data_IF_872319503098
#
_entry.id   IF_872319503098
#
_cell.length_a   1.000
_cell.length_b   1.000
_cell.length_c   1.000
_cell.angle_alpha   90.00
_cell.angle_beta   90.00
_cell.angle_gamma   90.00
#
_symmetry.space_group_name_H-M   'P 1'
#
loop_
_entity.id
_entity.type
_entity.pdbx_description
1 polymer ?
#
# COMPACT_ATOMS: atom_id res chain seq x y z
N UNK A 1 13.60 0.52 17.30
CA UNK A 1 13.28 1.33 16.67
C UNK A 1 12.32 2.38 16.92
N UNK A 2 12.17 3.57 16.54
CA UNK A 2 11.19 5.03 16.76
C UNK A 2 10.08 5.06 16.33
N UNK A 3 9.99 4.87 14.94
CA UNK A 3 8.59 4.74 14.03
C UNK A 3 8.89 3.98 12.99
N UNK A 4 7.61 4.45 12.12
CA UNK A 4 7.06 3.67 10.49
C UNK A 4 7.22 4.40 9.47
N UNK A 5 8.16 4.17 8.57
CA UNK A 5 8.10 5.12 6.92
C UNK A 5 6.82 4.28 6.47
N UNK A 6 5.93 5.15 5.35
CA UNK A 6 5.14 4.52 4.25
C UNK A 6 5.33 4.88 2.97
N UNK A 7 5.33 4.47 2.15
CA UNK A 7 5.10 4.84 0.80
C UNK A 7 3.83 4.11 -0.08
N UNK A 8 3.05 4.70 -0.07
CA UNK A 8 1.51 3.66 -0.46
C UNK A 8 1.83 3.56 -2.26
N UNK A 9 2.06 4.41 -2.93
CA UNK A 9 2.74 4.07 -4.34
C UNK A 9 3.59 2.93 -4.94
N UNK A 10 4.43 2.66 -3.95
CA UNK A 10 5.35 1.37 -4.23
C UNK A 10 4.89 0.36 -2.92
N UNK A 11 3.85 0.44 -2.25
CA UNK A 11 3.92 -0.50 -1.03
C UNK A 11 5.02 -1.08 -0.40
N UNK A 12 5.87 0.05 0.13
CA UNK A 12 6.93 0.14 1.31
C UNK A 12 6.02 0.39 2.54
N UNK A 13 6.34 -0.69 3.76
CA UNK A 13 6.23 0.27 5.08
C UNK A 13 7.27 -0.65 5.67
N UNK A 14 8.31 0.32 6.13
CA UNK A 14 9.27 -0.34 7.29
C UNK A 14 9.74 0.18 8.47
N UNK A 15 9.68 -0.51 9.52
CA UNK A 15 10.74 0.23 10.57
C UNK A 15 11.85 1.33 10.84
N UNK A 16 11.72 2.50 11.51
CA UNK A 16 12.42 3.34 11.86
C UNK A 16 13.60 3.05 12.52
N UNK A 17 15.00 3.05 12.15
CA UNK A 17 15.62 2.79 13.72
C UNK A 17 16.41 3.84 13.60
N UNK A 18 17.08 4.57 14.83
CA UNK A 18 18.05 5.92 15.11
C UNK A 18 19.71 5.47 14.79
N UNK A 19 20.49 5.40 13.78
CA UNK A 19 21.50 5.18 13.13
C UNK A 19 21.65 4.42 12.39
N UNK A 20 22.26 4.91 11.25
CA UNK A 20 22.35 3.56 9.86
C UNK A 20 23.36 2.91 10.38
N UNK A 21 23.53 1.95 11.22
CA UNK A 21 24.52 0.80 11.42
C UNK A 21 23.88 -0.51 10.92
N UNK A 22 24.94 -1.30 10.33
CA UNK A 22 24.63 -2.52 9.69
C UNK A 22 23.53 -3.56 10.37
N UNK A 23 22.97 -3.15 11.27
CA UNK A 23 22.06 -4.39 12.32
C UNK A 23 20.59 -3.23 11.58
N UNK A 24 20.74 -1.67 12.02
CA UNK A 24 19.55 -1.31 11.81
C UNK A 24 19.25 -1.71 10.20
N UNK A 25 20.05 -1.18 9.46
CA UNK A 25 19.86 -1.38 8.06
C UNK A 25 19.63 -2.84 7.55
N UNK A 26 19.40 -3.95 8.50
CA UNK A 26 19.16 -5.11 8.15
C UNK A 26 17.63 -5.69 8.91
N UNK A 27 17.15 -4.61 9.94
CA UNK A 27 16.07 -4.95 10.59
C UNK A 27 15.05 -4.21 9.83
N UNK A 28 15.58 -2.73 9.35
CA UNK A 28 14.63 -2.23 8.58
C UNK A 28 15.10 -1.08 7.87
N UNK A 29 15.00 0.31 7.77
CA UNK A 29 15.29 1.69 7.94
C UNK A 29 15.63 2.58 8.63
N UNK A 30 17.01 3.23 8.73
CA UNK A 30 17.54 4.57 9.97
C UNK A 30 18.10 5.37 9.36
N UNK A 31 17.75 6.29 10.39
CA UNK A 31 18.24 7.89 10.47
C UNK A 31 19.49 8.01 10.21
N UNK A 32 20.10 8.95 9.62
CA UNK A 32 21.61 8.78 9.84
C UNK A 32 22.12 9.69 10.76
N UNK A 33 23.09 8.98 11.81
CA UNK A 33 23.44 10.16 12.59
C UNK A 33 23.84 11.57 12.03
N UNK A 34 23.76 12.80 12.37
CA UNK A 34 24.40 14.01 11.86
C UNK A 34 23.48 14.47 11.26
N UNK A 35 21.79 14.29 10.58
CA UNK A 35 21.24 14.73 10.19
C UNK A 35 20.09 15.20 10.88
N UNK A 36 18.93 15.60 10.75
CA UNK A 36 17.69 15.92 11.72
C UNK A 36 17.00 14.94 11.70
N UNK A 37 16.56 14.63 13.33
CA UNK A 37 15.55 13.89 13.46
C UNK A 37 14.07 13.43 12.26
N UNK A 38 13.85 12.51 11.98
CA UNK A 38 12.35 12.78 11.34
C UNK A 38 11.29 13.09 12.17
N UNK A 39 11.24 14.22 12.74
CA UNK A 39 10.12 14.64 13.60
C UNK A 39 9.51 15.78 13.38
N UNK A 40 10.03 16.30 11.67
CA UNK A 40 9.96 17.74 10.85
C UNK A 40 10.58 18.75 11.76
N UNK A 41 10.06 19.90 11.25
CA UNK A 41 11.10 20.99 11.14
C UNK A 41 11.18 22.30 10.43
N UNK A 42 11.45 23.42 10.43
CA UNK A 42 11.41 24.36 9.61
C UNK A 42 13.14 24.76 9.61
N UNK A 43 13.51 24.02 8.69
CA UNK A 43 14.94 24.19 8.31
C UNK A 43 15.66 22.85 8.76
N UNK A 44 14.67 21.93 8.89
CA UNK A 44 15.49 20.82 9.55
C UNK A 44 15.32 19.65 7.86
N UNK A 45 16.23 18.73 7.73
CA UNK A 45 15.99 17.31 6.73
C UNK A 45 16.93 16.35 7.46
N UNK A 46 15.70 15.74 7.57
CA UNK A 46 16.04 14.45 7.86
C UNK A 46 16.46 13.20 7.00
N UNK A 47 17.27 12.50 6.54
CA UNK A 47 18.16 11.32 5.91
C UNK A 47 17.63 10.37 6.87
N UNK A 48 16.79 9.09 5.54
CA UNK A 48 16.99 7.83 6.09
C UNK A 48 17.50 7.13 5.03
N UNK A 49 18.58 6.43 5.56
CA UNK A 49 19.43 5.47 4.36
C UNK A 49 18.62 3.87 4.56
N UNK A 50 18.30 3.26 3.71
CA UNK A 50 17.56 1.85 3.34
C UNK A 50 18.60 1.24 2.80
N UNK A 51 18.70 -0.15 2.12
CA UNK A 51 19.01 -1.10 1.47
C UNK A 51 18.68 -0.76 -0.16
N UNK A 52 19.39 -0.85 -0.80
CA UNK A 52 18.63 -1.06 -2.47
C UNK A 52 17.97 -1.85 -2.95
N UNK A 53 18.59 -3.18 -2.30
CA UNK A 53 18.60 -4.46 -2.44
C UNK A 53 18.75 -5.52 -1.49
N UNK A 54 17.91 -6.12 -0.60
CA UNK A 54 18.45 -7.19 0.44
C UNK A 54 17.57 -8.71 0.17
N UNK A 55 18.07 -9.49 0.49
CA UNK A 55 17.44 -10.84 0.75
C UNK A 55 16.23 -11.14 1.60
N UNK A 56 15.24 -10.37 2.40
CA UNK A 56 14.47 -10.42 2.60
C UNK A 56 13.43 -9.48 2.47
N UNK A 57 13.89 -8.68 2.04
CA UNK A 57 12.55 -7.31 1.07
C UNK A 57 13.32 -7.10 0.19
N UNK A 58 12.27 -6.25 -0.20
CA UNK A 58 12.44 -4.94 -1.39
C UNK A 58 13.42 -3.86 -0.41
N UNK A 59 12.56 -3.66 0.76
CA UNK A 59 12.87 -2.50 1.27
C UNK A 59 13.22 -0.52 0.19
N UNK A 60 14.42 -0.43 -0.27
CA UNK A 60 14.44 1.29 -1.05
C UNK A 60 14.74 0.49 -2.76
N UNK A 61 14.44 -0.48 -2.96
CA UNK A 61 14.63 -1.41 -4.05
C UNK A 61 13.91 -0.17 -5.17
N UNK A 62 12.69 0.00 -5.23
CA UNK A 62 11.72 0.56 -5.49
C UNK A 62 12.02 2.20 -5.63
N UNK A 63 12.75 2.20 -5.17
CA UNK A 63 12.50 4.06 -5.35
C UNK A 63 12.87 4.93 -6.67
N UNK A 64 13.23 4.42 -7.30
CA UNK A 64 13.44 4.93 -8.11
C UNK A 64 12.13 5.15 -9.22
N UNK A 65 10.87 4.86 -9.10
CA UNK A 65 9.38 4.20 -9.22
C UNK A 65 8.66 5.86 -8.81
N UNK A 66 9.38 6.84 -7.83
CA UNK A 66 8.28 7.57 -7.31
C UNK A 66 9.00 8.61 -7.57
N UNK A 67 7.75 9.29 -8.65
CA UNK A 67 7.30 10.45 -9.34
C UNK A 67 7.46 11.46 -7.98
N UNK A 68 7.36 12.94 -8.31
CA UNK A 68 7.34 14.18 -7.88
C UNK A 68 5.76 14.32 -7.51
N UNK A 69 5.25 14.53 -6.28
CA UNK A 69 3.84 14.35 -5.95
C UNK A 69 3.61 13.37 -4.90
N UNK A 70 4.68 12.13 -4.89
CA UNK A 70 4.13 11.20 -4.40
C UNK A 70 4.29 11.08 -2.87
N UNK A 71 3.38 10.83 -2.04
CA UNK A 71 3.74 10.94 -0.37
C UNK A 71 3.98 10.00 0.26
N UNK A 72 5.15 10.10 1.06
CA UNK A 72 5.87 9.21 2.34
C UNK A 72 5.16 10.05 3.23
N UNK A 73 4.98 8.83 4.31
CA UNK A 73 4.55 8.87 5.57
C UNK A 73 5.54 8.98 6.91
N UNK A 74 5.55 9.32 7.77
CA UNK A 74 6.15 9.45 8.64
C UNK A 74 5.55 9.15 9.87
N UNK A 75 5.83 8.05 10.59
CA UNK A 75 4.69 7.24 11.97
C UNK A 75 5.73 7.50 13.09
N UNK A 76 5.08 8.19 14.01
CA UNK A 76 6.51 8.82 15.43
C UNK A 76 5.58 9.48 16.12
N UNK A 77 5.97 8.68 17.37
CA UNK A 77 5.21 9.36 19.03
C UNK A 77 3.78 9.49 18.63
N UNK A 78 3.28 8.79 18.15
CA UNK A 78 1.82 8.81 17.75
C UNK A 78 1.05 10.27 16.30
N UNK A 79 2.00 10.26 15.83
CA UNK A 79 1.91 11.89 15.17
C UNK A 79 2.39 10.84 13.45
N UNK A 80 1.42 11.43 12.85
CA UNK A 80 1.68 11.12 11.00
C UNK A 80 2.14 12.50 10.57
N UNK A 81 4.01 12.48 10.31
CA UNK A 81 4.35 13.78 9.26
C UNK A 81 3.81 13.24 7.82
N UNK A 82 3.11 13.80 6.61
CA UNK A 82 3.03 13.27 5.50
C UNK A 82 4.24 14.75 4.73
N UNK A 83 5.12 13.74 3.67
CA UNK A 83 6.02 14.36 2.82
C UNK A 83 5.75 13.87 1.16
N UNK A 84 5.75 15.37 0.42
CA UNK A 84 5.25 14.90 -0.68
C UNK A 84 7.08 15.00 -1.66
N UNK A 85 7.16 14.01 -2.19
CA UNK A 85 8.17 13.69 -3.49
C UNK A 85 8.65 14.97 -4.11
N UNK A 86 9.59 15.83 -3.99
CA UNK A 86 10.07 16.89 -5.21
C UNK A 86 10.51 16.16 -6.14
N UNK A 87 11.35 15.92 -5.73
CA UNK A 87 13.30 15.07 -7.10
C UNK A 87 13.25 14.07 -6.59
N UNK A 88 14.67 13.96 -7.37
CA UNK A 88 15.57 12.42 -7.19
C UNK A 88 17.06 13.13 -7.98
N UNK A 89 17.51 12.63 -7.06
CA UNK A 89 19.03 12.83 -7.67
C UNK A 89 20.21 12.03 -7.13
N UNK A 90 21.00 11.66 -8.24
CA UNK A 90 22.18 10.54 -7.97
C UNK A 90 23.54 11.34 -7.61
N UNK A 91 24.20 11.12 -6.17
CA UNK A 91 25.08 12.05 -5.77
C UNK A 91 26.37 11.10 -5.85
N UNK A 92 27.72 11.53 -5.60
CA UNK A 92 28.79 10.53 -5.11
C UNK A 92 28.46 10.27 -3.44
N UNK A 93 28.96 8.62 -3.12
CA UNK A 93 29.07 8.75 -1.89
C UNK A 93 29.63 9.45 -0.95
N UNK A 94 30.40 10.18 -1.55
CA UNK A 94 31.48 11.30 -1.06
C UNK A 94 30.96 12.75 -0.57
N UNK A 95 30.02 12.94 -1.45
CA UNK A 95 29.31 14.25 -1.55
C UNK A 95 28.20 14.43 -0.41
N UNK A 96 28.57 14.09 0.81
CA UNK A 96 27.81 14.21 1.95
C UNK A 96 27.17 15.82 2.47
N UNK A 97 27.94 16.68 1.82
CA UNK A 97 27.23 18.19 2.16
C UNK A 97 25.93 18.18 1.63
N UNK A 98 25.33 17.59 0.40
CA UNK A 98 24.55 16.88 -0.21
C UNK A 98 23.00 17.19 1.01
N UNK A 99 23.23 16.05 1.93
CA UNK A 99 22.59 15.90 3.00
C UNK A 99 22.01 16.93 3.86
N UNK A 100 22.95 18.34 3.36
CA UNK A 100 22.49 19.34 4.61
C UNK A 100 21.29 20.26 4.47
N UNK A 101 20.93 20.52 5.71
CA UNK A 101 19.16 21.14 5.75
C UNK A 101 19.66 22.18 4.67
N UNK A 102 18.23 22.71 4.27
CA UNK A 102 18.22 23.78 3.25
C UNK A 102 17.49 24.74 4.24
N UNK A 103 17.57 25.88 4.39
CA UNK A 103 16.64 27.37 5.29
C UNK A 103 15.23 27.36 4.89
N UNK A 104 14.74 27.17 5.76
CA UNK A 104 13.37 27.72 5.56
C UNK A 104 12.53 26.45 4.91
N UNK A 105 12.90 25.16 4.66
CA UNK A 105 12.37 23.80 4.28
C UNK A 105 12.33 22.33 5.42
N UNK A 106 11.00 21.84 5.53
CA UNK A 106 11.32 21.32 6.50
C UNK A 106 11.12 19.71 5.57
N UNK A 107 12.38 18.71 5.22
CA UNK A 107 12.38 18.15 4.43
C UNK A 107 13.04 16.46 5.21
N UNK A 108 12.27 16.00 4.01
CA UNK A 108 13.06 14.07 4.02
C UNK A 108 13.89 14.00 3.00
N UNK A 109 14.51 13.38 3.37
CA UNK A 109 15.54 12.39 2.05
C UNK A 109 15.82 11.08 2.11
N UNK A 110 15.24 10.47 1.58
CA UNK A 110 15.32 8.98 1.52
C UNK A 110 16.53 8.34 0.79
N UNK A 111 17.57 7.65 1.29
CA UNK A 111 19.31 7.67 0.37
C UNK A 111 19.12 5.66 0.53
N UNK A 112 19.84 5.50 -0.42
CA UNK A 112 20.28 4.22 -1.00
C UNK A 112 21.22 4.18 -2.00
N UNK A 113 21.80 3.05 -2.00
CA UNK A 113 23.00 2.72 -2.82
C UNK A 113 22.86 3.09 -4.60
N UNK A 114 22.95 3.01 -5.58
CA UNK A 114 22.78 3.41 -6.90
C UNK A 114 24.44 3.31 -7.55
N UNK A 115 24.38 2.74 -8.39
CA UNK A 115 23.51 1.31 -9.30
C UNK A 115 23.00 0.40 -8.21
N UNK A 116 22.77 -1.01 -8.73
CA UNK A 116 22.33 -1.75 -8.23
C UNK A 116 23.46 -3.38 -7.97
N UNK A 117 24.52 -3.09 -8.43
CA UNK A 117 25.53 -3.35 -8.90
C UNK A 117 27.04 -2.61 -8.37
N UNK A 118 27.70 -3.56 -7.90
CA UNK A 118 29.38 -3.03 -7.88
C UNK A 118 29.73 -2.20 -9.02
N UNK A 119 29.76 -0.98 -8.48
CA UNK A 119 31.24 -0.23 -7.20
C UNK A 119 30.51 0.38 -6.13
N UNK A 120 28.97 0.57 -6.52
CA UNK A 120 28.45 0.99 -5.72
C UNK A 120 28.56 2.68 -4.92
N UNK A 121 29.57 3.02 -5.56
CA UNK A 121 30.12 4.54 -5.70
C UNK A 121 29.54 5.44 -5.46
N UNK A 122 27.73 5.61 -6.20
CA UNK A 122 26.90 6.21 -5.79
C UNK A 122 25.53 6.28 -5.10
N UNK A 123 24.84 7.25 -4.64
CA UNK A 123 23.72 7.35 -3.49
C UNK A 123 22.73 7.82 -4.34
N UNK A 124 21.38 7.51 -4.78
CA UNK A 124 20.18 7.82 -4.64
C UNK A 124 19.71 8.45 -3.67
N UNK A 125 19.07 9.59 -3.78
CA UNK A 125 18.70 10.36 -3.00
C UNK A 125 17.02 10.69 -3.45
N UNK A 126 16.16 10.31 -2.91
CA UNK A 126 14.74 10.81 -3.08
C UNK A 126 14.30 11.92 -2.05
N UNK A 127 14.08 12.99 -2.41
CA UNK A 127 14.03 14.68 -1.76
C UNK A 127 12.19 14.81 -1.92
N UNK A 128 12.35 15.18 -0.59
CA UNK A 128 10.95 15.59 -0.25
C UNK A 128 10.50 16.39 0.63
N UNK A 129 9.42 17.04 0.55
CA UNK A 129 9.06 18.54 1.51
C UNK A 129 7.99 18.26 2.19
N UNK A 130 8.03 18.58 3.53
CA UNK A 130 6.61 18.77 4.29
C UNK A 130 5.15 18.93 4.01
N UNK A 131 4.31 18.65 3.81
CA UNK A 131 2.75 18.91 3.31
C UNK A 131 2.59 19.03 4.89
N UNK A 132 1.99 20.26 4.87
CA UNK A 132 1.45 20.89 5.78
C UNK A 132 0.47 20.07 6.67
N UNK A 133 0.19 19.86 7.84
CA UNK A 133 -1.28 18.93 8.46
C UNK A 133 -2.34 20.12 8.07
N UNK A 134 -3.28 19.59 6.91
CA UNK A 134 -4.39 20.26 6.82
C UNK A 134 -5.38 19.82 7.63
N UNK A 135 -5.80 20.46 8.73
CA UNK A 135 -6.79 19.86 9.52
C UNK A 135 -7.88 19.49 9.23
N UNK A 136 -8.47 20.05 7.73
CA UNK A 136 -10.01 19.95 7.16
C UNK A 136 -9.70 19.25 5.54
N UNK A 137 -8.67 18.83 5.02
CA UNK A 137 -8.86 18.41 3.87
C UNK A 137 -8.83 16.78 4.63
N UNK A 138 -8.26 16.41 5.54
CA UNK A 138 -7.89 14.97 6.33
C UNK A 138 -9.30 14.53 6.48
N UNK A 139 -10.54 15.17 6.80
CA UNK A 139 -11.47 15.19 7.52
C UNK A 139 -12.76 14.44 6.49
N UNK A 140 -12.65 15.39 5.05
CA UNK A 140 -13.35 15.34 3.88
C UNK A 140 -12.54 14.03 3.06
N UNK A 141 -11.37 14.14 3.07
CA UNK A 141 -11.11 12.77 2.27
C UNK A 141 -11.62 11.43 3.34
N UNK A 142 -11.34 11.38 4.25
CA UNK A 142 -11.71 9.80 4.78
C UNK A 142 -13.21 9.88 4.94
N UNK A 143 -14.06 10.95 5.13
CA UNK A 143 -15.67 10.63 4.63
C UNK A 143 -16.03 10.30 3.16
N UNK A 144 -15.39 10.72 2.22
CA UNK A 144 -15.60 10.25 0.97
C UNK A 144 -15.01 8.88 0.66
N UNK A 145 -13.80 7.94 1.12
CA UNK A 145 -13.94 7.44 1.45
C UNK A 145 -14.74 6.06 1.43
N UNK A 146 -14.78 6.78 3.30
CA UNK A 146 -15.55 5.77 3.80
C UNK A 146 -16.91 5.45 3.36
N UNK A 147 -17.88 6.74 3.02
CA UNK A 147 -18.83 6.26 2.33
C UNK A 147 -18.63 5.71 0.76
N UNK A 148 -18.31 6.22 -0.55
CA UNK A 148 -17.72 4.96 -1.58
C UNK A 148 -17.85 3.65 -0.88
N UNK A 149 -16.48 3.36 -0.09
CA UNK A 149 -16.60 2.53 0.54
C UNK A 149 -18.01 1.51 1.34
N UNK A 150 -18.79 2.38 2.42
CA UNK A 150 -20.31 1.79 2.16
C UNK A 150 -21.03 1.50 1.03
N UNK A 151 -21.36 2.42 0.18
CA UNK A 151 -21.75 2.47 -0.72
C UNK A 151 -21.68 1.12 -2.00
N UNK A 152 -20.17 0.71 -2.14
CA UNK A 152 -20.05 -0.42 -2.67
C UNK A 152 -20.08 -1.72 -1.98
N UNK A 153 -20.18 -2.13 -0.13
CA UNK A 153 -20.77 -2.88 0.33
C UNK A 153 -21.92 -3.13 0.46
N UNK A 154 -22.37 -2.14 0.50
CA UNK A 154 -24.46 -2.14 0.16
C UNK A 154 -24.53 -2.61 -1.22
N UNK A 155 -24.13 -1.94 -2.11
CA UNK A 155 -24.12 -2.35 -3.51
C UNK A 155 -23.92 -3.85 -4.00
N UNK A 156 -22.73 -3.94 -3.30
CA UNK A 156 -22.80 -6.04 -3.98
C UNK A 156 -23.62 -6.56 -3.40
N UNK A 157 -24.05 -6.42 -1.53
CA UNK A 157 -24.86 -7.12 -1.09
C UNK A 157 -26.04 -7.09 -1.47
N UNK A 158 -26.62 -6.76 -1.98
CA UNK A 158 -28.26 -6.20 -2.71
C UNK A 158 -27.97 -7.12 -4.03
N UNK A 159 -27.08 -7.17 -4.88
CA UNK A 159 -26.64 -7.74 -5.97
C UNK A 159 -26.34 -9.52 -5.79
N UNK A 160 -25.50 -9.55 -4.72
CA UNK A 160 -25.44 -11.30 -4.74
C UNK A 160 -26.79 -12.08 -4.18
N UNK A 161 -27.69 -11.25 -3.17
CA UNK A 161 -28.68 -11.52 -2.91
C UNK A 161 -30.01 -12.02 -3.87
N UNK A 162 -30.08 -10.98 -4.97
CA UNK A 162 -30.81 -11.15 -6.39
C UNK A 162 -30.68 -12.32 -6.88
N UNK A 163 -29.05 -12.44 -7.29
CA UNK A 163 -28.63 -13.85 -8.17
C UNK A 163 -28.96 -14.82 -7.20
N UNK A 164 -28.17 -15.20 -5.75
CA UNK A 164 -28.41 -16.43 -5.38
C UNK A 164 -30.67 -16.93 -5.34
N UNK A 165 -31.06 -15.75 -4.69
CA UNK A 165 -32.58 -15.94 -4.65
C UNK A 165 -33.29 -16.48 -5.97
N UNK A 166 -32.87 -15.75 -7.45
CA UNK A 166 -33.42 -16.20 -8.29
C UNK A 166 -32.39 -17.69 -9.13
N UNK A 167 -31.37 -18.27 -8.74
CA UNK A 167 -30.69 -19.28 -9.05
C UNK A 167 -31.25 -20.05 -8.11
N UNK A 168 -32.11 -19.81 -6.82
CA UNK A 168 -32.35 -20.92 -5.89
C UNK A 168 -34.07 -21.21 -6.79
N UNK A 169 -34.48 -20.21 -6.94
CA UNK A 169 -35.89 -19.99 -8.27
C UNK A 169 -35.54 -21.15 -9.80
N UNK A 170 -34.81 -20.75 -10.00
CA UNK A 170 -34.41 -21.61 -11.14
C UNK A 170 -34.23 -23.02 -10.91
N UNK A 171 -33.37 -23.93 -9.89
CA UNK A 171 -33.20 -24.52 -9.15
C UNK A 171 -34.25 -25.77 -9.12
N UNK A 172 -35.14 -24.79 -8.02
CA UNK A 172 -36.14 -25.27 -7.94
C UNK A 172 -37.55 -25.75 -8.80
N UNK A 173 -37.54 -25.08 -10.37
CA UNK A 173 -38.34 -25.04 -10.89
C UNK A 173 -38.06 -26.48 -12.18
N UNK A 174 -36.40 -26.45 -12.39
CA UNK A 174 -35.94 -27.59 -13.04
C UNK A 174 -36.14 -28.80 -12.20
N UNK A 175 -36.26 -28.61 -10.80
CA UNK A 175 -35.80 -30.18 -9.80
C UNK A 175 -37.68 -30.22 -10.10
N UNK A 176 -38.57 -29.45 -9.77
CA UNK A 176 -39.97 -29.59 -10.17
C UNK A 176 -40.43 -30.19 -11.84
N UNK A 177 -40.07 -29.75 -12.63
CA UNK A 177 -39.68 -30.30 -13.96
C UNK A 177 -39.51 -31.58 -13.89
N UNK A 178 -37.98 -32.06 -13.49
CA UNK A 178 -37.50 -33.00 -13.43
C UNK A 178 -38.42 -33.97 -12.74
N UNK A 179 -38.88 -33.60 -11.38
CA UNK A 179 -39.92 -34.91 -10.80
C UNK A 179 -41.19 -34.85 -11.48
N UNK A 180 -41.59 -34.21 -12.15
CA UNK A 180 -43.13 -34.22 -12.92
C UNK A 180 -42.82 -34.84 -14.16
N UNK A 181 -42.02 -34.81 -14.89
CA UNK A 181 -41.25 -35.95 -16.17
C UNK A 181 -40.95 -37.48 -15.28
N UNK A 182 -40.50 -37.34 -14.55
CA UNK A 182 -40.24 -38.68 -13.59
C UNK A 182 -41.68 -39.35 -13.27
N UNK A 183 -42.68 -38.28 -13.02
CA UNK A 183 -44.08 -39.11 -12.35
C UNK A 183 -44.82 -39.35 -13.68
N UNK A 184 -44.63 -38.72 -14.81
CA UNK A 184 -45.52 -39.22 -15.78
C UNK A 184 -44.81 -40.49 -16.58
N UNK A 185 -43.88 -40.18 -16.49
CA UNK A 185 -43.26 -41.82 -17.39
C UNK A 185 -43.36 -42.81 -16.80
N UNK A 186 -43.02 -43.30 -15.38
CA UNK A 186 -43.81 -44.16 -14.48
C UNK A 186 -45.18 -44.61 -14.68
N UNK A 187 -46.18 -43.03 -14.64
CA UNK A 187 -47.43 -43.15 -14.71
C UNK A 187 -47.80 -44.11 -16.34
N UNK A 188 -47.42 -44.00 -17.37
CA UNK A 188 -47.12 -44.51 -18.74
C UNK A 188 -47.09 -45.66 -18.44
N UNK A 189 -45.79 -46.01 -18.02
CA UNK A 189 -45.43 -47.47 -17.59
C UNK A 189 -46.38 -48.54 -16.87
N UNK A 190 -46.85 -47.82 -16.44
CA UNK A 190 -48.04 -48.54 -15.05
C UNK A 190 -48.93 -48.71 -15.85
N UNK A 191 -49.79 -47.50 -16.85
CA UNK A 191 -51.04 -47.77 -17.87
C UNK A 191 -50.66 -49.03 -18.99
N UNK A 192 -49.00 -49.01 -19.59
CA UNK A 192 -49.09 -49.84 -20.59
C UNK A 192 -49.07 -51.28 -20.01
N UNK A 193 -49.20 -51.76 -19.05
CA UNK A 193 -49.03 -52.70 -18.27
C UNK A 193 -50.33 -53.40 -17.69
N UNK A 194 -51.44 -52.47 -17.59
CA UNK A 194 -52.63 -52.98 -17.26
C UNK A 194 -53.26 -52.95 -18.68
N UNK A 195 -52.97 -52.63 -19.73
CA UNK A 195 -53.66 -52.42 -20.96
C UNK A 195 -53.58 -53.97 -22.04
N UNK A 196 -52.21 -54.47 -21.21
CA UNK A 196 -51.71 -55.91 -21.74
C UNK A 196 -52.50 -57.32 -21.15
N UNK A 197 -53.16 -57.03 -19.59
CA UNK A 197 -53.86 -58.12 -19.43
C UNK A 197 -55.38 -58.02 -19.49
#
# INVERSE_FOLDING_TARGET
>A
MIGYLSIPSIEIRQPIYIGATSQHLNDGVASIIGTDLPVGGMGHRSVIAGHRSWYTDLRFFRLTELKEGDKIFIEIGGTTLTYLVKNTEVIKATDWQKLLPVENQDMLTLLTCDPLVPPFDYRLLVNAYRQPDVAEEDAQSKQTSQEEMKQYQQHSFSFVFYITIFGWLLLCYILYRFVTLLTNTLRKSKSDVVDLI
#
